data_IF_932212108612
#
_entry.id   IF_932212108612
#
_cell.length_a   1.000
_cell.length_b   1.000
_cell.length_c   1.000
_cell.angle_alpha   90.00
_cell.angle_beta   90.00
_cell.angle_gamma   90.00
#
_symmetry.space_group_name_H-M   'P 1'
#
loop_
_entity.id
_entity.type
_entity.pdbx_description
1 polymer ?
#
# COMPACT_ATOMS: atom_id res chain seq x y z
N UNK A 1 -19.21 -17.93 28.28
CA UNK A 1 -18.29 -17.78 26.38
C UNK A 1 -17.92 -16.04 26.31
N UNK A 2 -16.71 -16.05 26.33
CA UNK A 2 -15.87 -14.72 26.16
C UNK A 2 -16.63 -13.85 25.04
N UNK A 3 -17.13 -13.14 25.09
CA UNK A 3 -17.52 -11.87 24.57
C UNK A 3 -16.42 -11.57 22.99
N UNK A 4 -16.72 -11.68 22.10
CA UNK A 4 -15.47 -11.30 21.38
C UNK A 4 -15.24 -9.82 21.23
N UNK A 5 -14.32 -9.39 21.22
CA UNK A 5 -14.43 -8.05 20.99
C UNK A 5 -14.90 -7.41 19.50
N UNK A 6 -15.40 -6.54 19.44
CA UNK A 6 -16.15 -5.44 17.88
C UNK A 6 -15.35 -4.64 17.72
N UNK A 7 -14.75 -4.03 16.15
CA UNK A 7 -14.44 -2.75 15.87
C UNK A 7 -15.53 -2.29 15.13
N UNK A 8 -16.09 -1.28 15.28
CA UNK A 8 -16.78 -0.71 14.22
C UNK A 8 -15.93 0.49 13.81
N UNK A 9 -16.39 0.07 12.20
CA UNK A 9 -14.94 0.88 11.20
C UNK A 9 -16.54 1.32 10.51
N UNK A 10 -15.58 2.52 10.10
CA UNK A 10 -16.54 4.06 8.93
C UNK A 10 -15.10 4.09 8.38
N UNK A 11 -15.40 4.07 6.90
CA UNK A 11 -14.91 3.91 5.60
C UNK A 11 -14.78 4.88 5.11
N UNK A 12 -14.82 6.38 5.36
CA UNK A 12 -15.13 7.55 3.74
C UNK A 12 -14.12 7.80 2.88
N UNK A 13 -14.61 7.21 1.60
CA UNK A 13 -14.39 7.59 0.43
C UNK A 13 -14.44 8.49 -0.27
N UNK A 14 -13.56 9.69 -0.40
CA UNK A 14 -13.50 10.52 -1.19
C UNK A 14 -12.95 10.84 -2.66
N UNK A 15 -13.77 10.83 -3.96
CA UNK A 15 -13.31 10.62 -4.82
C UNK A 15 -12.92 12.29 -5.74
N UNK A 16 -12.00 11.99 -6.22
CA UNK A 16 -11.33 13.26 -6.91
C UNK A 16 -11.61 13.07 -8.07
N UNK A 17 -10.98 14.29 -8.87
CA UNK A 17 -10.90 14.48 -10.50
C UNK A 17 -9.36 15.20 -10.71
N UNK A 18 -8.88 14.56 -11.18
CA UNK A 18 -7.35 14.98 -11.22
C UNK A 18 -7.78 15.66 -12.82
N UNK A 19 -8.09 17.09 -12.52
CA UNK A 19 -8.20 18.06 -13.53
C UNK A 19 -6.61 18.74 -13.87
N UNK A 20 -6.45 18.61 -15.68
CA UNK A 20 -4.79 19.50 -16.06
C UNK A 20 -5.63 20.58 -16.96
N UNK A 21 -5.39 21.77 -16.27
CA UNK A 21 -5.01 23.09 -17.16
C UNK A 21 -4.22 23.61 -18.30
N UNK A 22 -4.72 23.06 -19.30
CA UNK A 22 -4.09 22.90 -20.65
C UNK A 22 -3.17 24.44 -20.77
N UNK A 23 -3.63 25.65 -19.92
CA UNK A 23 -2.94 26.61 -20.49
C UNK A 23 -1.95 27.43 -19.74
N UNK A 24 -1.55 26.77 -18.00
CA UNK A 24 -0.36 27.53 -17.21
C UNK A 24 -0.34 26.25 -16.12
N UNK A 25 1.37 26.42 -16.29
CA UNK A 25 1.91 26.00 -15.10
C UNK A 25 1.86 24.36 -14.14
N UNK A 26 1.29 23.73 -14.99
CA UNK A 26 1.43 22.19 -14.29
C UNK A 26 1.33 21.92 -13.41
N UNK A 27 0.30 22.98 -12.68
CA UNK A 27 -0.40 22.59 -11.03
C UNK A 27 -1.74 21.85 -11.44
N UNK A 28 -1.54 20.48 -11.21
CA UNK A 28 -2.58 19.76 -10.78
C UNK A 28 -3.54 20.16 -10.03
N UNK A 29 -4.97 20.17 -10.39
CA UNK A 29 -6.24 20.64 -9.70
C UNK A 29 -7.14 19.03 -9.34
N UNK A 30 -7.14 19.12 -8.26
CA UNK A 30 -7.52 18.27 -7.83
C UNK A 30 -9.52 18.33 -7.32
N UNK A 31 -10.62 18.12 -7.95
CA UNK A 31 -11.86 18.23 -7.49
C UNK A 31 -12.39 17.39 -7.39
N UNK A 32 -13.18 17.48 -5.53
CA UNK A 32 -13.75 16.43 -5.30
C UNK A 32 -15.36 16.15 -6.23
N UNK A 33 -15.52 14.94 -6.58
CA UNK A 33 -16.54 14.49 -7.47
C UNK A 33 -17.81 13.86 -5.85
N UNK A 34 -17.18 13.55 -5.31
CA UNK A 34 -18.18 12.93 -3.94
C UNK A 34 -17.55 12.13 -3.16
N UNK A 35 -18.74 12.19 -1.83
CA UNK A 35 -17.66 11.43 -1.11
C UNK A 35 -19.02 10.16 -0.62
N UNK A 36 -18.32 9.05 -0.40
CA UNK A 36 -19.33 7.28 0.28
C UNK A 36 -18.67 7.35 1.73
N UNK A 37 -19.88 6.90 2.13
CA UNK A 37 -19.52 6.41 4.31
C UNK A 37 -19.94 4.94 3.64
N UNK A 38 -18.87 3.90 4.10
CA UNK A 38 -18.80 2.41 4.28
C UNK A 38 -18.86 2.77 6.00
N UNK A 39 -20.02 1.79 6.50
CA UNK A 39 -19.90 1.65 7.98
C UNK A 39 -20.10 -0.20 8.16
N UNK A 40 -19.03 -0.74 9.09
CA UNK A 40 -19.25 -2.51 8.46
C UNK A 40 -18.60 -2.62 10.22
N UNK A 41 -19.18 -3.76 11.03
CA UNK A 41 -18.82 -4.16 12.36
C UNK A 41 -18.02 -4.94 12.50
N UNK A 42 -17.17 -5.58 12.55
CA UNK A 42 -16.10 -6.59 12.70
C UNK A 42 -15.28 -7.23 13.35
N UNK A 43 -15.42 -8.48 13.75
CA UNK A 43 -14.77 -8.68 15.15
C UNK A 43 -13.31 -8.81 15.18
N UNK A 44 -12.59 -8.20 16.07
CA UNK A 44 -11.21 -7.82 16.71
C UNK A 44 -10.16 -8.58 15.60
N UNK A 45 -10.32 -9.86 15.56
CA UNK A 45 -9.74 -11.15 15.25
C UNK A 45 -9.45 -10.58 13.81
N UNK A 46 -10.06 -10.45 13.23
CA UNK A 46 -10.35 -10.30 11.61
C UNK A 46 -9.02 -9.15 11.02
N UNK A 47 -9.02 -8.14 12.10
CA UNK A 47 -7.58 -7.50 11.79
C UNK A 47 -6.31 -8.35 12.46
N UNK A 48 -6.33 -9.24 12.51
CA UNK A 48 -4.93 -10.17 12.40
C UNK A 48 -4.14 -10.23 11.46
N UNK A 49 -4.74 -10.02 10.13
CA UNK A 49 -3.82 -10.04 9.00
C UNK A 49 -4.14 -9.17 7.60
N UNK A 50 -3.44 -8.56 6.72
CA UNK A 50 -4.11 -7.83 5.65
C UNK A 50 -5.08 -8.27 4.85
N UNK A 51 -4.78 -9.43 4.71
CA UNK A 51 -5.58 -10.14 3.74
C UNK A 51 -7.18 -10.49 4.32
N UNK A 52 -7.28 -11.01 5.81
CA UNK A 52 -8.59 -10.77 6.02
C UNK A 52 -9.29 -9.76 6.57
N UNK A 53 -8.38 -8.37 6.57
CA UNK A 53 -9.09 -6.79 6.78
C UNK A 53 -9.64 -6.85 5.42
N UNK A 54 -8.65 -7.01 4.28
CA UNK A 54 -9.11 -6.65 2.75
C UNK A 54 -10.09 -7.56 2.12
N UNK A 55 -10.50 -9.26 2.71
CA UNK A 55 -11.27 -9.77 2.59
C UNK A 55 -13.17 -9.52 2.78
N UNK A 56 -13.02 -8.45 4.01
CA UNK A 56 -14.14 -8.07 4.25
C UNK A 56 -14.46 -6.19 3.84
N UNK A 57 -13.47 -5.33 4.02
CA UNK A 57 -13.57 -4.12 3.14
C UNK A 57 -13.43 -4.42 1.87
N UNK A 58 -12.66 -5.04 0.70
CA UNK A 58 -12.18 -4.56 -0.21
C UNK A 58 -13.26 -5.04 -0.88
N UNK A 59 -14.19 -6.26 -1.05
CA UNK A 59 -14.95 -6.53 -1.78
C UNK A 59 -16.27 -5.06 -1.77
N UNK A 60 -16.53 -4.71 -0.76
CA UNK A 60 -17.62 -3.68 -1.09
C UNK A 60 -16.94 -2.45 -1.13
N UNK A 61 -15.56 -2.24 -1.09
CA UNK A 61 -14.84 -0.91 -2.00
C UNK A 61 -14.91 -0.86 -3.08
N UNK A 62 -14.62 -2.10 -3.58
CA UNK A 62 -15.04 -2.44 -5.41
C UNK A 62 -16.10 -2.50 -5.82
N UNK A 63 -17.38 -3.08 -5.31
CA UNK A 63 -18.46 -3.73 -5.87
C UNK A 63 -18.78 -1.89 -6.83
N UNK A 64 -18.84 -2.29 -7.83
CA UNK A 64 -20.05 -0.92 -8.11
C UNK A 64 -19.38 0.24 -8.92
N UNK A 65 -17.55 -0.28 -8.75
CA UNK A 65 -16.52 0.74 -9.35
C UNK A 65 -16.13 0.61 -10.53
N UNK A 66 -15.64 1.41 -11.68
CA UNK A 66 -15.13 1.56 -12.49
C UNK A 66 -13.82 0.32 -12.44
N UNK A 67 -13.72 -0.43 -13.58
CA UNK A 67 -12.32 -1.45 -13.21
C UNK A 67 -10.95 -0.67 -13.31
N UNK A 68 -10.53 0.14 -13.40
CA UNK A 68 -9.65 1.12 -13.18
C UNK A 68 -9.34 1.86 -11.87
N UNK A 69 -10.56 2.63 -11.13
CA UNK A 69 -10.90 2.98 -9.76
C UNK A 69 -10.66 1.77 -8.80
N UNK A 70 -11.14 0.31 -9.14
CA UNK A 70 -10.84 -1.15 -8.52
C UNK A 70 -9.62 -1.04 -8.62
N UNK A 71 -9.12 -1.48 -9.70
CA UNK A 71 -7.73 -1.77 -9.61
C UNK A 71 -6.68 -0.76 -9.09
N UNK A 72 -6.55 0.58 -8.98
CA UNK A 72 -5.90 1.61 -7.97
C UNK A 72 -6.52 0.98 -6.79
N UNK A 73 -7.52 1.44 -6.18
CA UNK A 73 -7.30 0.42 -4.19
C UNK A 73 -7.05 -0.94 -4.41
N UNK A 74 -6.77 -1.74 -5.37
CA UNK A 74 -6.34 -3.20 -4.78
C UNK A 74 -4.64 -2.94 -4.91
N UNK A 75 -3.97 -1.71 -5.57
CA UNK A 75 -3.03 -1.43 -5.45
C UNK A 75 -2.38 -1.06 -3.86
N UNK A 76 -3.08 -0.48 -3.41
CA UNK A 76 -2.91 0.69 -2.44
C UNK A 76 -3.69 -0.46 -1.17
N UNK A 77 -4.13 -1.53 -1.51
CA UNK A 77 -4.83 -2.89 -0.30
C UNK A 77 -3.81 -2.75 0.66
N UNK A 78 -3.01 -2.98 0.66
CA UNK A 78 -1.72 -3.35 1.80
C UNK A 78 -1.54 -2.12 2.42
N UNK A 79 -1.08 -0.83 1.83
CA UNK A 79 -1.27 -0.11 2.77
C UNK A 79 -2.28 1.11 3.62
N UNK A 80 -3.70 0.51 3.03
CA UNK A 80 -4.74 0.75 3.94
C UNK A 80 -4.58 -0.37 5.15
N UNK A 81 -5.34 -1.53 4.89
CA UNK A 81 -5.17 -2.50 5.64
C UNK A 81 -4.58 -2.29 6.65
N UNK A 82 -2.37 -2.23 6.31
CA UNK A 82 -2.04 -1.85 7.14
C UNK A 82 -1.68 -1.20 8.51
N UNK A 83 -2.50 0.20 7.76
CA UNK A 83 -2.73 1.32 8.24
C UNK A 83 -4.33 0.97 9.67
N UNK A 84 -5.28 0.64 9.09
CA UNK A 84 -6.24 0.36 9.53
C UNK A 84 -6.26 -0.69 11.08
N UNK A 85 -5.03 -2.02 10.59
CA UNK A 85 -5.15 -2.87 11.66
C UNK A 85 -3.76 -2.27 12.78
N UNK A 86 -3.23 -1.33 12.60
CA UNK A 86 -1.86 -0.48 13.60
C UNK A 86 -2.73 -0.14 13.93
N UNK A 87 -4.17 1.41 13.89
CA UNK A 87 -4.95 2.31 14.27
C UNK A 87 -6.26 1.39 15.51
N UNK A 88 -6.08 0.02 14.71
CA UNK A 88 -6.42 -1.23 15.55
C UNK A 88 -6.31 -1.67 16.97
N UNK A 89 -4.74 -1.84 16.90
CA UNK A 89 -4.10 -1.75 17.73
C UNK A 89 -3.74 -1.21 18.60
N UNK A 90 -3.64 -0.26 18.25
CA UNK A 90 -3.26 1.50 19.11
C UNK A 90 -4.52 1.31 19.75
N UNK A 91 -6.05 1.80 19.20
CA UNK A 91 -7.46 1.78 20.05
C UNK A 91 -7.41 0.48 20.97
N UNK A 92 -6.65 -0.60 20.81
CA UNK A 92 -7.89 -1.92 21.81
C UNK A 92 -7.27 -1.32 23.35
N UNK A 93 -5.62 -1.09 22.63
CA UNK A 93 -4.43 -0.73 24.20
C UNK A 93 -5.38 0.31 25.43
N UNK A 94 -6.33 1.16 24.66
CA UNK A 94 -6.99 2.22 25.83
C UNK A 94 -8.53 1.86 26.12
N UNK A 95 -9.16 0.92 25.24
CA UNK A 95 -10.55 0.96 25.15
C UNK A 95 -10.83 -0.51 26.24
N UNK A 96 -11.75 -0.18 27.36
CA UNK A 96 -12.28 -1.32 28.11
C UNK A 96 -12.69 -2.35 27.20
N UNK A 97 -12.55 -3.81 28.31
CA UNK A 97 -13.26 -4.86 27.46
C UNK A 97 -14.85 -4.63 27.88
N UNK A 98 -15.52 -4.70 26.57
CA UNK A 98 -17.30 -4.77 26.19
C UNK A 98 -17.35 -3.57 25.54
N UNK A 99 -16.31 -2.57 25.56
CA UNK A 99 -16.53 -1.47 24.41
C UNK A 99 -16.03 -2.06 23.09
N UNK A 100 -17.00 -1.31 22.06
CA UNK A 100 -16.74 -1.48 20.77
C UNK A 100 -15.30 -0.51 20.07
N UNK A 101 -14.45 -0.80 19.77
CA UNK A 101 -13.43 -0.25 19.34
C UNK A 101 -13.90 0.45 17.59
N UNK A 102 -14.21 2.23 17.80
CA UNK A 102 -14.67 2.62 17.17
C UNK A 102 -13.70 3.53 16.08
N UNK A 103 -13.63 3.01 14.87
CA UNK A 103 -12.48 3.76 14.17
C UNK A 103 -12.74 4.29 12.58
N UNK A 104 -12.54 5.72 12.07
CA UNK A 104 -12.58 6.61 11.16
C UNK A 104 -11.46 6.59 10.22
N UNK A 105 -11.55 6.76 9.15
CA UNK A 105 -10.62 6.47 7.93
C UNK A 105 -11.21 7.40 7.12
N UNK A 106 -10.15 8.51 6.51
CA UNK A 106 -10.52 8.97 5.04
C UNK A 106 -9.88 8.42 3.94
N UNK A 107 -10.62 7.79 3.19
CA UNK A 107 -9.98 7.35 1.52
C UNK A 107 -9.85 8.60 0.43
N UNK A 108 -8.90 9.00 0.10
CA UNK A 108 -8.58 9.86 -1.18
C UNK A 108 -8.62 9.09 -2.43
N UNK A 109 -9.36 8.61 -3.48
CA UNK A 109 -8.78 8.07 -4.54
C UNK A 109 -9.07 9.56 -5.90
N UNK A 110 -8.08 9.48 -6.35
CA UNK A 110 -7.92 10.40 -7.60
C UNK A 110 -8.24 9.64 -8.74
N UNK A 111 -8.98 10.39 -9.85
CA UNK A 111 -9.43 9.41 -10.91
C UNK A 111 -9.11 10.73 -12.19
N UNK A 112 -8.48 9.79 -13.51
CA UNK A 112 -8.09 10.53 -14.98
C UNK A 112 -9.63 10.08 -15.22
N UNK A 113 -10.31 11.24 -15.54
CA UNK A 113 -11.59 10.80 -16.37
C UNK A 113 -10.47 11.11 -17.81
N UNK A 114 -10.89 10.56 -18.84
CA UNK A 114 -10.04 10.71 -20.40
C UNK A 114 -11.07 11.65 -20.93
N UNK A 115 -10.71 12.79 -21.37
CA UNK A 115 -11.90 14.07 -21.92
C UNK A 115 -12.21 13.44 -22.84
N UNK A 116 -13.30 13.81 -23.09
CA UNK A 116 -14.37 13.31 -24.68
C UNK A 116 -13.90 14.90 -25.26
N UNK A 117 -12.41 14.36 -26.00
CA UNK A 117 -12.81 15.51 -27.02
C UNK A 117 -11.58 14.72 -28.21
N UNK A 118 -12.29 14.34 -29.14
CA UNK A 118 -11.64 13.41 -30.34
C UNK A 118 -10.99 14.38 -31.13
N UNK A 119 -9.59 13.72 -30.66
CA UNK A 119 -8.55 13.78 -31.62
C UNK A 119 -7.75 12.53 -32.01
N UNK A 120 -7.72 11.75 -32.53
CA UNK A 120 -6.88 10.44 -33.51
C UNK A 120 -5.40 10.63 -33.44
N UNK A 121 -4.76 10.86 -32.02
CA UNK A 121 -3.53 10.57 -32.15
C UNK A 121 -2.94 9.83 -30.74
N UNK A 122 -2.36 8.58 -31.66
CA UNK A 122 -1.84 7.74 -31.09
C UNK A 122 -0.96 7.74 -29.79
N UNK A 123 -1.25 6.43 -28.87
CA UNK A 123 -0.75 6.09 -27.06
C UNK A 123 -1.61 6.72 -26.34
N UNK A 124 -2.95 5.89 -25.84
CA UNK A 124 -2.88 5.86 -24.46
C UNK A 124 -1.75 5.23 -23.85
N UNK A 125 -1.70 6.06 -23.21
CA UNK A 125 -0.53 5.40 -21.81
C UNK A 125 -1.11 4.54 -20.96
N UNK A 126 -1.13 3.27 -20.92
CA UNK A 126 -1.07 2.01 -20.19
C UNK A 126 -0.81 2.46 -19.15
N UNK A 127 -1.22 2.00 -17.95
CA UNK A 127 -0.11 2.36 -16.70
C UNK A 127 0.98 1.90 -16.83
N UNK A 128 1.81 2.54 -16.75
CA UNK A 128 3.67 2.26 -16.86
C UNK A 128 3.49 0.67 -16.52
N UNK A 129 3.37 0.09 -17.52
CA UNK A 129 3.82 -1.38 -17.03
C UNK A 129 5.23 -1.69 -16.72
N UNK A 130 6.39 -1.63 -15.23
CA UNK A 130 7.22 -1.51 -15.01
C UNK A 130 8.14 -3.22 -15.89
N UNK A 131 8.57 -2.37 -16.94
CA UNK A 131 9.28 -3.52 -17.99
C UNK A 131 10.45 -4.49 -16.98
N UNK A 132 10.46 -5.12 -16.58
CA UNK A 132 11.15 -6.31 -15.90
C UNK A 132 12.57 -5.85 -16.46
N UNK A 133 13.44 -5.52 -15.60
CA UNK A 133 14.85 -5.50 -15.80
C UNK A 133 15.81 -6.60 -16.57
N UNK A 134 16.32 -6.48 -17.41
CA UNK A 134 17.36 -8.07 -17.83
C UNK A 134 18.31 -8.22 -17.33
N UNK A 135 18.37 -9.43 -17.57
CA UNK A 135 19.00 -9.95 -16.48
C UNK A 135 21.15 -9.82 -16.48
N UNK A 136 20.97 -8.77 -17.47
CA UNK A 136 22.67 -7.53 -17.34
C UNK A 136 22.28 -6.78 -16.92
N UNK A 137 21.25 -6.11 -16.71
CA UNK A 137 21.15 -4.88 -15.85
C UNK A 137 21.39 -5.48 -14.36
N UNK A 138 20.29 -6.76 -13.50
CA UNK A 138 20.77 -7.01 -12.46
C UNK A 138 22.13 -7.81 -12.25
N UNK A 139 22.85 -8.41 -12.87
CA UNK A 139 24.21 -8.44 -12.79
C UNK A 139 24.96 -7.45 -13.12
N UNK A 140 24.70 -6.39 -13.12
CA UNK A 140 25.47 -5.15 -13.40
C UNK A 140 25.94 -4.31 -11.84
N UNK A 141 24.38 -4.75 -11.20
CA UNK A 141 23.84 -4.41 -9.81
C UNK A 141 25.85 -4.18 -8.71
N UNK A 142 25.66 -3.41 -7.98
CA UNK A 142 27.29 -3.38 -7.17
C UNK A 142 26.89 -4.57 -6.04
N UNK A 143 27.46 -5.67 -5.98
CA UNK A 143 27.60 -6.63 -5.02
C UNK A 143 28.34 -6.43 -3.69
N UNK A 144 27.95 -6.26 -2.71
CA UNK A 144 28.47 -6.14 -1.25
C UNK A 144 28.62 -7.59 -0.80
N UNK A 145 29.71 -7.82 0.40
CA UNK A 145 29.59 -8.90 1.12
C UNK A 145 29.21 -8.47 1.80
N UNK A 146 27.88 -9.43 2.32
CA UNK A 146 27.22 -9.07 4.42
C UNK A 146 28.32 -9.12 5.45
N UNK A 147 28.71 -8.51 5.80
CA UNK A 147 29.50 -7.86 6.59
C UNK A 147 29.25 -8.70 7.86
N UNK A 148 30.17 -9.96 8.11
CA UNK A 148 30.38 -10.78 9.15
C UNK A 148 31.04 -9.94 10.49
N UNK A 149 30.20 -9.53 11.43
CA UNK A 149 30.59 -9.08 12.55
C UNK A 149 31.50 -8.05 12.41
N UNK A 150 31.14 -6.69 12.67
CA UNK A 150 32.60 -5.45 12.78
C UNK A 150 31.46 -4.38 13.62
N UNK A 151 31.74 -5.12 14.83
CA UNK A 151 31.29 -3.72 16.56
C UNK A 151 31.53 -2.45 15.71
N UNK A 152 30.13 -2.09 15.97
CA UNK A 152 29.23 -0.28 15.69
C UNK A 152 28.27 -0.52 16.19
N UNK A 153 28.24 0.05 17.13
CA UNK A 153 27.27 0.84 18.04
C UNK A 153 25.79 1.57 17.80
N UNK A 154 25.06 0.47 17.01
CA UNK A 154 23.61 0.80 16.99
C UNK A 154 23.15 -0.37 17.19
N UNK A 155 22.42 -1.00 18.37
CA UNK A 155 21.75 -2.25 19.24
C UNK A 155 20.70 -2.43 17.65
N UNK A 156 19.95 -1.59 17.19
CA UNK A 156 18.36 -1.35 16.60
C UNK A 156 18.09 -2.00 14.99
N UNK A 157 18.94 -1.81 14.17
CA UNK A 157 18.95 -2.23 13.10
C UNK A 157 19.34 -3.50 12.03
N UNK A 158 18.92 -4.46 12.72
CA UNK A 158 19.24 -6.13 11.81
C UNK A 158 18.69 -5.63 10.58
N UNK A 159 19.90 -5.62 9.63
CA UNK A 159 19.24 -5.55 7.96
C UNK A 159 18.59 -6.84 7.46
N UNK A 160 17.36 -6.50 7.08
CA UNK A 160 16.57 -7.89 6.55
C UNK A 160 16.44 -7.91 5.39
N UNK A 161 16.54 -8.92 4.81
CA UNK A 161 16.06 -8.76 3.33
C UNK A 161 14.60 -9.21 3.19
N UNK A 162 14.04 -7.86 2.51
CA UNK A 162 11.98 -7.55 2.46
C UNK A 162 11.81 -9.11 1.26
N UNK A 163 12.04 -9.62 0.81
CA UNK A 163 12.12 -10.50 -0.11
C UNK A 163 11.71 -11.85 0.67
N UNK A 164 12.98 -12.51 1.13
CA UNK A 164 12.41 -13.94 1.94
C UNK A 164 12.59 -13.60 3.47
N UNK A 165 12.89 -12.49 3.90
CA UNK A 165 12.98 -11.78 5.46
C UNK A 165 13.53 -12.23 6.37
N UNK A 166 14.57 -13.18 5.55
CA UNK A 166 16.20 -13.71 6.19
C UNK A 166 16.95 -12.08 6.75
N UNK A 167 17.96 -12.23 7.49
CA UNK A 167 19.12 -11.17 8.46
C UNK A 167 20.02 -11.76 6.81
N UNK A 168 20.75 -10.28 6.77
CA UNK A 168 21.81 -9.97 6.23
C UNK A 168 22.94 -10.71 6.48
N UNK A 169 23.44 -12.12 6.67
CA UNK A 169 24.48 -12.41 7.39
C UNK A 169 24.95 -13.36 7.25
N UNK A 170 23.94 -14.92 7.03
CA UNK A 170 24.02 -16.19 7.26
C UNK A 170 24.94 -17.05 6.11
N UNK A 171 24.87 -16.42 4.81
CA UNK A 171 25.65 -16.90 3.27
C UNK A 171 25.21 -16.15 2.19
N UNK A 172 25.04 -14.89 2.34
CA UNK A 172 24.81 -14.13 1.01
C UNK A 172 25.34 -13.00 0.28
N UNK A 173 26.03 -13.23 -0.97
CA UNK A 173 26.32 -11.95 -1.66
C UNK A 173 24.84 -10.80 -1.65
N UNK A 174 25.54 -9.23 -1.76
CA UNK A 174 23.92 -8.53 -1.25
C UNK A 174 24.28 -7.62 -2.77
N UNK A 175 23.19 -7.56 -3.49
CA UNK A 175 23.21 -6.84 -4.35
C UNK A 175 22.55 -5.62 -4.04
N UNK A 176 23.24 -4.07 -4.62
CA UNK A 176 22.61 -2.93 -4.06
C UNK A 176 21.96 -2.52 -5.15
N UNK A 177 20.76 -1.87 -5.39
CA UNK A 177 19.99 -1.24 -6.33
C UNK A 177 20.99 0.48 -6.57
N UNK A 178 20.90 1.26 -7.35
CA UNK A 178 20.78 2.42 -7.56
C UNK A 178 20.17 3.66 -6.50
N UNK A 179 18.92 2.74 -6.24
CA UNK A 179 18.42 3.66 -4.84
C UNK A 179 18.65 3.31 -3.37
N UNK A 180 19.77 2.74 -3.74
CA UNK A 180 20.60 2.36 -1.96
C UNK A 180 19.83 1.20 -1.23
N UNK A 181 18.88 0.51 -1.96
CA UNK A 181 18.22 -0.42 -1.57
C UNK A 181 18.98 -1.71 -1.37
N UNK A 182 18.84 -3.01 -0.56
CA UNK A 182 19.93 -4.05 -0.64
C UNK A 182 19.04 -5.13 -0.28
N UNK A 183 18.92 -5.99 -1.13
CA UNK A 183 18.79 -7.37 -1.47
C UNK A 183 19.69 -8.67 -1.59
N UNK A 184 19.28 -9.93 -1.07
CA UNK A 184 20.16 -11.16 -1.76
C UNK A 184 20.38 -10.78 -2.79
N UNK A 185 21.20 -10.91 -3.70
CA UNK A 185 21.78 -11.97 -5.27
C UNK A 185 21.13 -12.73 -5.54
N UNK A 186 20.40 -13.61 -5.24
CA UNK A 186 19.37 -14.69 -5.34
C UNK A 186 18.00 -13.94 -5.62
N UNK A 187 17.25 -13.34 -4.83
CA UNK A 187 16.16 -12.78 -4.38
C UNK A 187 15.80 -12.02 -5.33
N UNK A 188 16.93 -11.44 -5.96
CA UNK A 188 17.08 -9.82 -6.66
C UNK A 188 16.88 -9.95 -8.35
#
# INVERSE_FOLDING_TARGET
MAEMRKVELTLVVELYDEQRRAEHDGIRMFVLLGAETHRTTMCYCCFDTVDSIWDHIGRRLCAGRPAATAAHMQSHASELCGSIQEAVRIRARHIPDGEPIQLTFILQLSQVLPGQDAGEGLEASEPTRTVPASKSSVHSLKRKRAAMDGNGDDPLAKKVCVICQDEFGKEGSLAAMPCDHEFHEKCI
#
